data_IF_667256065615
#
_entry.id   IF_667256065615
#
_cell.length_a   1.000
_cell.length_b   1.000
_cell.length_c   1.000
_cell.angle_alpha   90.00
_cell.angle_beta   90.00
_cell.angle_gamma   90.00
#
_symmetry.space_group_name_H-M   'P 1'
#
loop_
_entity.id
_entity.type
_entity.pdbx_description
1 polymer ?
#
# COMPACT_ATOMS: atom_id res chain seq x y z
N UNK A 1 -15.15 9.97 2.14
CA UNK A 1 -15.46 8.73 2.86
C UNK A 1 -13.84 8.85 3.22
N UNK A 2 -13.37 7.93 4.69
CA UNK A 2 -12.69 7.45 4.65
C UNK A 2 -12.73 5.77 4.56
N UNK A 3 -11.53 5.09 3.82
CA UNK A 3 -11.58 3.46 3.80
C UNK A 3 -10.50 3.46 5.03
N UNK A 4 -10.13 2.32 5.75
CA UNK A 4 -9.41 1.65 6.49
C UNK A 4 -8.93 0.39 6.14
N UNK A 5 -8.11 -0.20 5.76
CA UNK A 5 -7.46 -1.48 5.48
C UNK A 5 -6.29 -1.71 6.86
N UNK A 6 -6.69 -2.90 6.99
CA UNK A 6 -5.97 -3.99 7.99
C UNK A 6 -5.13 -4.54 7.18
N UNK A 7 -3.65 -4.41 7.49
CA UNK A 7 -2.87 -5.03 6.61
C UNK A 7 -1.96 -6.50 7.39
N UNK A 8 -1.91 -7.04 7.74
CA UNK A 8 -1.10 -7.99 8.38
C UNK A 8 0.31 -8.32 7.90
N UNK A 9 1.50 -8.06 7.87
CA UNK A 9 2.88 -8.36 7.47
C UNK A 9 3.07 -9.72 7.36
N UNK A 10 3.02 -10.60 6.59
CA UNK A 10 3.46 -11.96 6.38
C UNK A 10 4.58 -12.08 5.72
N UNK A 11 5.78 -12.69 6.54
CA UNK A 11 7.16 -13.31 6.65
C UNK A 11 8.27 -12.50 6.26
N UNK A 12 8.87 -12.35 7.10
CA UNK A 12 10.24 -12.05 7.04
C UNK A 12 10.42 -13.63 7.04
N UNK A 13 11.04 -14.66 6.17
CA UNK A 13 11.80 -15.39 5.65
C UNK A 13 13.34 -15.48 6.75
N UNK A 14 13.46 -16.18 7.99
CA UNK A 14 14.46 -16.61 8.27
C UNK A 14 14.75 -17.77 7.85
N UNK A 15 16.51 -17.53 7.38
CA UNK A 15 17.27 -17.73 6.11
C UNK A 15 17.47 -19.20 6.96
N UNK A 16 17.18 -20.31 7.00
CA UNK A 16 17.07 -21.50 7.56
C UNK A 16 17.36 -22.93 5.40
N UNK A 17 18.54 -23.67 5.78
CA UNK A 17 18.84 -24.18 4.73
C UNK A 17 17.90 -25.46 4.63
N UNK A 18 17.18 -25.65 3.71
CA UNK A 18 17.05 -27.23 2.82
C UNK A 18 15.72 -28.02 4.27
N UNK A 19 15.09 -27.80 3.12
CA UNK A 19 14.40 -29.29 2.83
C UNK A 19 13.28 -29.01 1.91
N UNK A 20 13.54 -29.68 0.69
CA UNK A 20 12.92 -29.89 -0.78
C UNK A 20 12.01 -30.92 -0.41
N UNK A 21 10.81 -30.43 -0.42
CA UNK A 21 9.57 -31.42 -0.54
C UNK A 21 8.56 -31.94 -1.89
N UNK A 22 9.38 -32.67 -2.53
CA UNK A 22 8.71 -32.85 -3.80
C UNK A 22 7.21 -33.99 -3.34
N UNK A 23 6.42 -33.00 -3.96
CA UNK A 23 4.81 -33.67 -4.14
C UNK A 23 4.77 -34.52 -5.58
N UNK A 24 4.53 -35.65 -5.17
CA UNK A 24 3.93 -36.32 -6.46
C UNK A 24 2.38 -36.06 -7.05
N UNK A 25 2.71 -35.49 -8.00
CA UNK A 25 0.95 -35.67 -8.97
C UNK A 25 0.84 -36.75 -9.03
N UNK A 26 -0.55 -37.31 -8.90
CA UNK A 26 -1.14 -38.48 -9.35
C UNK A 26 -1.96 -37.93 -9.99
N UNK A 27 -1.50 -38.36 -11.48
CA UNK A 27 -2.89 -38.18 -12.81
C UNK A 27 -3.75 -39.42 -12.26
N UNK A 28 -5.20 -38.53 -12.24
CA UNK A 28 -6.65 -39.40 -12.37
C UNK A 28 -6.87 -39.10 -13.93
N UNK A 29 -7.21 -40.12 -14.66
CA UNK A 29 -8.03 -40.32 -15.45
C UNK A 29 -9.29 -40.34 -15.16
N UNK A 30 -10.46 -39.68 -15.79
CA UNK A 30 -11.79 -40.00 -15.72
C UNK A 30 -12.36 -39.95 -17.24
N UNK A 31 -12.86 -41.36 -17.25
CA UNK A 31 -13.37 -41.37 -18.65
C UNK A 31 -14.44 -40.50 -18.71
N UNK A 32 -15.20 -40.36 -19.55
CA UNK A 32 -16.11 -39.25 -20.01
C UNK A 32 -17.24 -40.02 -20.28
N UNK A 33 -18.16 -40.26 -19.89
CA UNK A 33 -19.69 -41.10 -20.51
C UNK A 33 -20.51 -39.68 -20.73
N UNK A 34 -20.90 -39.27 -21.84
CA UNK A 34 -21.78 -38.94 -22.66
C UNK A 34 -23.14 -39.02 -22.00
N UNK A 35 -23.50 -38.51 -21.21
CA UNK A 35 -25.08 -38.47 -21.28
C UNK A 35 -26.12 -37.51 -21.43
N UNK A 36 -26.56 -37.33 -22.86
CA UNK A 36 -27.29 -36.27 -23.11
C UNK A 36 -28.49 -36.29 -22.58
N UNK A 37 -28.38 -34.96 -21.63
CA UNK A 37 -29.04 -34.39 -20.72
C UNK A 37 -29.85 -33.24 -21.53
N UNK A 38 -31.01 -33.85 -21.34
CA UNK A 38 -32.71 -33.24 -22.94
C UNK A 38 -32.14 -31.74 -20.78
N UNK A 39 -32.15 -30.64 -21.87
CA UNK A 39 -32.07 -29.19 -21.47
C UNK A 39 -33.63 -28.39 -20.93
N UNK A 40 -33.66 -28.97 -19.77
CA UNK A 40 -34.70 -28.40 -18.81
C UNK A 40 -34.38 -26.66 -18.71
N UNK A 41 -35.20 -26.01 -19.66
CA UNK A 41 -35.27 -24.72 -19.32
C UNK A 41 -35.35 -24.33 -17.84
N UNK A 42 -34.59 -24.14 -17.29
CA UNK A 42 -34.76 -23.31 -16.05
C UNK A 42 -35.58 -22.01 -15.87
N UNK A 43 -36.77 -22.00 -15.16
CA UNK A 43 -37.84 -20.64 -15.16
C UNK A 43 -37.22 -20.07 -13.54
N UNK A 44 -36.59 -18.86 -13.83
CA UNK A 44 -36.52 -18.48 -12.51
C UNK A 44 -38.01 -17.90 -11.81
N UNK A 45 -38.07 -18.09 -10.32
CA UNK A 45 -39.71 -17.89 -10.13
C UNK A 45 -39.23 -16.31 -9.12
N UNK A 46 -38.29 -15.54 -9.65
CA UNK A 46 -38.09 -14.14 -8.92
C UNK A 46 -39.13 -13.19 -9.80
N UNK A 47 -39.67 -12.91 -9.08
CA UNK A 47 -40.59 -11.69 -9.88
C UNK A 47 -39.63 -10.49 -10.50
N UNK A 48 -40.03 -10.07 -11.79
CA UNK A 48 -39.17 -8.81 -12.50
C UNK A 48 -39.29 -7.69 -11.18
N UNK A 49 -38.15 -7.29 -11.43
CA UNK A 49 -37.03 -5.97 -10.95
C UNK A 49 -38.30 -4.97 -11.16
N UNK A 50 -38.48 -4.07 -10.28
CA UNK A 50 -39.37 -2.92 -10.46
C UNK A 50 -39.37 -1.77 -10.96
N UNK A 51 -39.63 -0.92 -11.67
CA UNK A 51 -39.03 0.51 -12.03
C UNK A 51 -37.91 1.04 -10.82
N UNK A 52 -38.15 1.11 -10.31
CA UNK A 52 -37.50 1.41 -8.25
C UNK A 52 -36.24 0.85 -8.08
N UNK A 53 -36.18 -0.54 -8.83
CA UNK A 53 -34.92 -1.35 -8.37
C UNK A 53 -34.27 -1.03 -9.63
N UNK A 54 -34.45 -0.88 -11.10
CA UNK A 54 -34.06 -0.79 -12.21
C UNK A 54 -33.15 0.42 -11.74
N UNK A 55 -34.01 1.45 -11.28
CA UNK A 55 -33.69 2.86 -11.23
C UNK A 55 -32.44 2.89 -10.44
N UNK A 56 -32.51 2.16 -9.28
CA UNK A 56 -31.32 1.86 -8.16
C UNK A 56 -30.01 0.96 -8.84
N UNK A 57 -30.82 0.03 -9.92
CA UNK A 57 -29.28 -0.41 -10.36
C UNK A 57 -28.47 0.20 -11.43
N UNK A 58 -29.28 1.14 -11.91
CA UNK A 58 -28.78 2.01 -12.90
C UNK A 58 -28.00 3.21 -11.69
N UNK A 59 -28.05 3.52 -10.95
CA UNK A 59 -27.75 4.38 -10.07
C UNK A 59 -26.29 3.95 -9.69
N UNK A 60 -26.26 2.30 -8.99
CA UNK A 60 -24.70 1.76 -8.60
C UNK A 60 -24.38 1.74 -9.82
N UNK A 61 -24.64 1.60 -11.23
CA UNK A 61 -24.45 0.88 -12.63
C UNK A 61 -23.52 2.73 -12.90
N UNK A 62 -24.11 4.08 -12.39
CA UNK A 62 -23.48 5.17 -12.91
C UNK A 62 -22.24 4.99 -11.92
N UNK A 63 -22.57 5.06 -10.68
CA UNK A 63 -21.63 5.24 -9.33
C UNK A 63 -20.47 3.71 -9.87
N UNK A 64 -20.22 2.46 -10.29
CA UNK A 64 -19.51 1.46 -11.10
C UNK A 64 -18.85 2.05 -11.53
N UNK A 65 -19.69 2.80 -13.27
CA UNK A 65 -18.70 3.19 -14.06
C UNK A 65 -17.98 4.60 -13.97
N UNK A 66 -18.48 5.24 -12.82
CA UNK A 66 -17.50 6.75 -12.35
C UNK A 66 -16.28 5.89 -11.36
N UNK A 67 -15.66 5.16 -11.63
CA UNK A 67 -14.17 4.73 -11.08
C UNK A 67 -13.83 5.58 -10.38
N UNK A 68 -14.38 7.06 -10.16
CA UNK A 68 -14.13 8.26 -9.43
C UNK A 68 -15.35 8.93 -8.92
N UNK A 69 -15.86 8.39 -7.81
CA UNK A 69 -16.74 8.83 -7.01
C UNK A 69 -16.43 10.26 -6.40
N UNK A 70 -16.81 11.57 -6.42
CA UNK A 70 -16.42 11.92 -5.87
C UNK A 70 -16.75 12.23 -4.63
N UNK A 71 -15.54 12.70 -3.93
CA UNK A 71 -15.03 12.45 -2.86
C UNK A 71 -14.08 11.18 -1.98
N UNK A 72 -13.46 10.55 -3.02
CA UNK A 72 -12.39 9.80 -2.31
C UNK A 72 -13.06 8.54 -1.71
N UNK A 73 -14.14 7.58 -2.51
CA UNK A 73 -14.63 6.50 -2.65
C UNK A 73 -13.57 5.62 -3.28
N UNK A 74 -13.32 4.64 -2.79
CA UNK A 74 -12.18 3.52 -3.55
C UNK A 74 -13.49 2.22 -3.73
N UNK A 75 -13.27 1.86 -4.38
CA UNK A 75 -13.58 0.43 -4.63
C UNK A 75 -12.91 -0.68 -4.10
N UNK A 76 -13.20 -1.64 -3.45
CA UNK A 76 -12.85 -3.15 -3.59
C UNK A 76 -11.67 -3.14 -4.57
N UNK A 77 -12.03 -3.53 -5.65
CA UNK A 77 -11.22 -3.67 -7.03
C UNK A 77 -9.72 -2.35 -7.40
N UNK A 78 -9.95 -1.09 -6.74
CA UNK A 78 -8.90 -0.28 -6.67
C UNK A 78 -8.00 -1.07 -5.43
N UNK A 79 -8.41 -1.47 -4.52
CA UNK A 79 -7.57 -1.65 -3.02
C UNK A 79 -6.73 -3.13 -3.79
N UNK A 80 -7.92 -4.18 -4.02
CA UNK A 80 -7.02 -5.24 -4.87
C UNK A 80 -5.70 -4.79 -6.05
N UNK A 81 -5.63 -3.35 -6.30
CA UNK A 81 -4.68 -3.36 -7.69
C UNK A 81 -3.80 -2.44 -6.70
N UNK A 82 -4.15 -1.56 -5.34
CA UNK A 82 -3.38 -1.01 -4.92
C UNK A 82 -2.42 -2.71 -3.57
N UNK A 83 -3.26 -2.95 -3.41
CA UNK A 83 -2.51 -4.49 -2.43
C UNK A 83 -1.49 -4.78 -3.29
N UNK A 84 -2.10 -5.38 -5.25
CA UNK A 84 -0.97 -5.69 -6.17
C UNK A 84 0.56 -4.94 -5.85
N UNK A 85 0.31 -3.62 -6.43
CA UNK A 85 1.37 -2.46 -6.12
C UNK A 85 2.19 -2.73 -5.33
N UNK A 86 1.76 -2.55 -3.99
CA UNK A 86 2.28 -3.07 -2.69
C UNK A 86 3.44 -4.53 -2.52
N UNK A 87 2.57 -5.58 -2.76
CA UNK A 87 3.23 -6.83 -2.97
C UNK A 87 4.26 -6.91 -4.47
N UNK A 88 3.87 -5.93 -5.52
CA UNK A 88 5.06 -5.80 -6.46
C UNK A 88 6.09 -5.20 -5.97
N UNK A 89 6.62 -4.24 -5.46
CA UNK A 89 7.41 -3.45 -4.99
C UNK A 89 7.95 -3.72 -3.70
N UNK A 90 7.36 -4.59 -3.08
CA UNK A 90 8.03 -4.94 -1.78
C UNK A 90 8.42 -6.69 -2.11
N UNK A 91 7.92 -7.26 -2.67
CA UNK A 91 8.89 -8.74 -2.85
C UNK A 91 10.13 -9.12 -3.08
N UNK A 92 10.95 -8.01 -3.74
CA UNK A 92 12.05 -8.04 -3.93
C UNK A 92 13.41 -8.15 -2.79
N UNK A 93 12.35 -7.91 -1.81
CA UNK A 93 13.15 -7.69 -0.42
C UNK A 93 12.21 -8.79 0.52
N UNK A 94 11.86 -9.71 0.23
CA UNK A 94 10.93 -10.82 1.20
C UNK A 94 10.27 -10.42 1.86
N UNK A 95 9.43 -9.56 1.31
CA UNK A 95 8.47 -8.77 2.08
C UNK A 95 7.01 -8.82 1.33
N UNK A 96 6.04 -8.97 2.11
CA UNK A 96 4.41 -9.14 1.12
C UNK A 96 3.31 -8.54 1.92
N UNK A 97 2.15 -8.03 2.07
CA UNK A 97 1.28 -7.67 2.12
C UNK A 97 -0.25 -8.75 2.05
N UNK A 98 -0.92 -8.88 3.15
CA UNK A 98 -2.35 -9.62 2.65
C UNK A 98 -3.59 -8.43 3.91
N UNK A 99 -4.67 -8.30 2.50
CA UNK A 99 -5.43 -7.77 2.98
C UNK A 99 -5.91 -8.69 4.85
N UNK A 100 -6.09 -8.10 5.47
CA UNK A 100 -7.17 -8.23 6.63
C UNK A 100 -8.41 -7.90 7.02
N UNK A 101 -8.90 -7.31 6.25
CA UNK A 101 -10.14 -6.58 5.91
C UNK A 101 -10.03 -4.91 6.10
N UNK A 102 -11.31 -4.30 4.87
CA UNK A 102 -11.89 -3.00 4.71
C UNK A 102 -12.56 -2.28 5.31
N UNK A 103 -13.13 -1.25 5.64
CA UNK A 103 -13.98 -0.10 5.93
C UNK A 103 -14.27 0.89 5.44
N UNK A 104 -15.14 1.05 5.21
CA UNK A 104 -15.26 2.32 4.48
C UNK A 104 -16.27 3.31 5.69
N UNK A 105 -16.11 4.56 6.00
CA UNK A 105 -16.45 5.29 6.95
C UNK A 105 -17.17 6.41 6.58
N UNK A 106 -17.87 6.78 6.31
CA UNK A 106 -18.49 8.35 6.10
C UNK A 106 -18.83 9.45 7.27
N UNK A 107 -17.50 10.49 6.94
CA UNK A 107 -17.10 11.10 8.17
C UNK A 107 -16.60 12.42 7.47
N UNK A 108 -16.60 13.47 7.17
CA UNK A 108 -16.45 14.71 6.18
C UNK A 108 -15.22 15.15 7.12
N UNK A 109 -15.03 14.67 8.43
CA UNK A 109 -13.58 15.84 9.37
C UNK A 109 -12.63 14.83 8.75
N UNK A 110 -13.00 13.78 9.02
CA UNK A 110 -11.76 12.52 8.74
C UNK A 110 -11.45 12.36 7.06
N UNK A 111 -12.62 12.26 6.35
CA UNK A 111 -12.24 12.90 5.06
C UNK A 111 -11.70 14.09 4.22
N UNK A 112 -11.50 14.77 4.65
CA UNK A 112 -10.58 15.93 5.19
C UNK A 112 -9.31 15.87 6.12
N UNK A 113 -9.19 15.50 5.98
CA UNK A 113 -7.94 14.65 7.26
C UNK A 113 -7.39 16.06 8.04
N UNK A 114 -8.53 16.43 8.95
CA UNK A 114 -9.27 17.42 9.99
C UNK A 114 -8.54 17.14 11.23
N UNK A 115 -8.66 15.29 11.80
CA UNK A 115 -8.81 15.07 12.78
C UNK A 115 -8.49 13.88 12.84
N UNK A 116 -6.83 13.34 12.69
CA UNK A 116 -6.40 12.39 12.44
C UNK A 116 -6.65 11.32 13.35
N UNK A 117 -5.87 11.85 14.71
CA UNK A 117 -5.54 11.35 15.99
C UNK A 117 -7.81 10.68 16.67
N UNK A 118 -8.24 11.15 15.84
CA UNK A 118 -9.36 10.76 16.15
C UNK A 118 -10.19 9.51 15.45
N UNK A 119 -10.01 10.02 14.32
CA UNK A 119 -10.21 9.10 13.31
C UNK A 119 -9.09 7.38 13.40
N UNK A 120 -8.00 7.66 13.84
CA UNK A 120 -7.22 6.60 13.86
C UNK A 120 -7.63 5.55 14.89
N UNK A 121 -7.85 6.15 15.99
CA UNK A 121 -7.76 5.65 17.34
C UNK A 121 -9.61 5.15 16.85
N UNK A 122 -10.31 5.30 16.16
CA UNK A 122 -11.88 4.57 16.00
C UNK A 122 -11.47 3.77 14.94
N UNK A 123 -10.59 3.67 14.38
CA UNK A 123 -10.50 2.96 12.93
C UNK A 123 -9.37 1.71 13.27
N UNK A 124 -8.36 2.16 14.03
CA UNK A 124 -7.62 1.31 13.74
C UNK A 124 -7.68 0.00 14.30
N UNK A 125 -7.13 -1.13 13.89
CA UNK A 125 -7.37 -2.33 14.07
C UNK A 125 -6.18 -3.25 14.30
N UNK A 126 -6.23 -4.77 14.80
CA UNK A 126 -5.19 -5.37 15.38
C UNK A 126 -3.69 -4.47 16.05
N UNK A 127 -2.75 -5.26 16.68
CA UNK A 127 -1.17 -4.94 17.29
C UNK A 127 -0.76 -3.51 16.54
N UNK A 128 0.11 -3.90 17.12
CA UNK A 128 1.45 -2.85 16.45
C UNK A 128 2.33 -3.27 15.06
N UNK A 129 1.84 -4.46 14.97
CA UNK A 129 2.74 -5.71 14.09
C UNK A 129 1.53 -5.25 12.48
N UNK A 130 0.37 -4.83 13.14
CA UNK A 130 -0.53 -5.00 11.62
C UNK A 130 -0.62 -3.49 11.13
N UNK A 131 -0.44 -2.80 10.31
CA UNK A 131 -0.29 -1.94 9.40
C UNK A 131 -1.61 -1.55 8.65
N UNK A 132 -2.08 0.07 9.20
CA UNK A 132 -2.89 0.29 8.91
C UNK A 132 -3.38 1.40 8.40
N UNK A 133 -3.39 1.29 6.90
CA UNK A 133 -3.75 2.50 5.69
C UNK A 133 -4.79 2.81 5.65
N UNK A 134 -4.73 4.77 6.00
CA UNK A 134 -6.29 5.13 5.96
C UNK A 134 -6.27 6.33 4.44
N UNK A 135 -7.31 5.81 3.91
CA UNK A 135 -7.48 6.83 2.81
C UNK A 135 -7.99 7.86 2.85
N UNK A 136 -7.73 8.88 2.39
CA UNK A 136 -8.82 10.35 2.89
C UNK A 136 -9.36 11.14 1.03
N UNK A 137 -10.14 11.81 1.40
CA UNK A 137 -10.66 12.31 -0.07
C UNK A 137 -9.42 13.76 0.39
N UNK A 138 -9.19 14.05 0.86
CA UNK A 138 -8.30 15.60 0.58
C UNK A 138 -7.45 15.66 1.42
N UNK A 139 -6.47 15.73 1.48
CA UNK A 139 -4.99 15.92 2.37
C UNK A 139 -4.35 17.47 1.74
N UNK A 140 -3.37 17.56 2.61
CA UNK A 140 -2.40 18.72 2.51
C UNK A 140 -0.89 17.88 1.41
N UNK A 141 -0.95 16.80 1.99
CA UNK A 141 -0.07 16.03 1.50
C UNK A 141 -0.24 14.73 0.54
N UNK A 142 0.24 14.41 -0.27
CA UNK A 142 -0.07 12.97 -0.73
C UNK A 142 -0.10 11.91 0.32
N UNK A 143 0.46 12.12 1.33
CA UNK A 143 0.40 11.03 2.18
C UNK A 143 1.58 11.15 3.49
N UNK A 144 1.21 10.51 4.50
CA UNK A 144 2.20 10.17 5.43
C UNK A 144 1.85 9.36 6.34
N UNK A 145 3.51 9.03 7.15
CA UNK A 145 3.56 7.65 7.76
C UNK A 145 4.04 7.69 9.26
N UNK A 146 3.85 7.09 9.86
CA UNK A 146 4.17 7.57 11.67
C UNK A 146 5.71 6.68 11.63
N UNK A 147 6.75 7.10 11.75
CA UNK A 147 7.78 5.74 11.72
C UNK A 147 7.86 4.80 13.37
N UNK A 148 8.75 4.02 13.20
CA UNK A 148 8.33 3.10 13.90
C UNK A 148 9.44 3.45 15.67
N UNK A 149 8.61 3.32 16.54
CA UNK A 149 9.21 3.71 17.95
C UNK A 149 8.79 2.99 18.83
N UNK A 150 9.28 2.70 20.06
CA UNK A 150 9.06 2.44 21.03
C UNK A 150 7.53 2.69 21.78
N UNK A 151 6.06 1.64 21.43
CA UNK A 151 4.88 2.25 22.07
C UNK A 151 4.54 1.37 23.53
N UNK A 152 3.35 2.31 23.76
CA UNK A 152 2.48 1.17 24.84
C UNK A 152 1.27 0.70 24.12
N UNK A 153 0.69 -0.24 23.95
CA UNK A 153 -0.14 -1.22 23.86
C UNK A 153 -1.77 0.05 23.90
N UNK A 154 -2.56 0.51 23.15
CA UNK A 154 -3.50 1.81 23.76
C UNK A 154 -3.19 3.46 24.06
N UNK A 155 -1.62 3.41 23.70
CA UNK A 155 -1.32 4.93 24.11
C UNK A 155 -1.93 5.80 23.29
N UNK A 156 -1.62 6.91 23.04
CA UNK A 156 -2.01 7.89 22.01
C UNK A 156 -0.47 7.67 20.49
N UNK A 157 0.58 7.15 20.86
CA UNK A 157 1.19 6.93 20.14
C UNK A 157 1.22 5.30 18.93
N UNK A 158 0.41 4.23 19.81
CA UNK A 158 -0.21 3.27 19.52
C UNK A 158 -1.53 3.36 18.53
N UNK A 159 -2.21 4.38 19.10
CA UNK A 159 -3.56 5.09 18.49
C UNK A 159 -2.85 5.79 17.03
N UNK A 160 -1.66 6.69 16.62
CA UNK A 160 -1.91 7.23 15.88
C UNK A 160 -0.59 6.60 14.44
N UNK A 161 -0.24 5.53 15.26
CA UNK A 161 0.27 4.56 13.94
C UNK A 161 -0.32 4.40 12.52
N UNK A 162 0.23 3.61 11.78
CA UNK A 162 -0.17 3.77 10.11
C UNK A 162 0.07 4.84 9.51
N UNK A 163 -0.23 4.21 7.94
CA UNK A 163 0.07 5.88 7.12
C UNK A 163 -1.37 6.57 6.40
N UNK A 164 -1.51 6.87 6.07
CA UNK A 164 -2.71 8.06 5.93
C UNK A 164 -2.20 8.46 4.37
N UNK A 165 -3.02 8.04 2.97
CA UNK A 165 -2.74 8.70 1.76
C UNK A 165 -3.84 8.89 1.19
N UNK A 166 -3.71 10.16 0.51
CA UNK A 166 -4.92 10.57 -0.55
C UNK A 166 -5.40 9.54 -1.38
N UNK A 167 -6.80 9.79 -1.89
CA UNK A 167 -7.42 8.57 -2.78
C UNK A 167 -7.47 9.22 -3.97
N UNK A 168 -6.24 10.07 -4.16
CA UNK A 168 -5.77 10.30 -5.47
C UNK A 168 -5.12 9.74 -6.37
N UNK A 169 -3.88 9.51 -5.52
CA UNK A 169 -2.95 8.67 -5.43
C UNK A 169 -3.16 6.96 -5.45
N UNK A 170 -3.78 6.35 -5.81
CA UNK A 170 -3.75 4.81 -5.82
C UNK A 170 -4.34 4.80 -7.38
N UNK A 171 -3.74 3.35 -7.42
CA UNK A 171 -3.60 2.97 -9.20
C UNK A 171 -5.30 3.33 -9.89
N UNK A 172 -5.47 4.39 -11.25
CA UNK A 172 -5.83 4.80 -11.41
C UNK A 172 -6.45 5.99 -11.21
N UNK A 173 -6.09 6.42 -9.78
CA UNK A 173 -6.15 7.76 -9.38
C UNK A 173 -6.15 9.08 -10.33
N UNK A 174 -6.66 9.91 -10.09
CA UNK A 174 -6.44 11.77 -10.37
C UNK A 174 -5.24 12.29 -10.38
N UNK A 175 -4.61 11.64 -9.68
CA UNK A 175 -3.46 12.57 -9.41
C UNK A 175 -1.87 11.78 -10.60
N UNK A 176 -2.23 13.13 -11.94
CA UNK A 176 -1.84 11.80 -13.12
C UNK A 176 -0.02 11.45 -13.00
N UNK A 177 0.49 12.51 -11.84
CA UNK A 177 1.98 12.44 -11.66
C UNK A 177 2.28 10.83 -10.65
N UNK A 178 1.14 10.87 -9.56
CA UNK A 178 1.53 10.03 -8.40
C UNK A 178 -0.02 8.81 -8.66
N UNK A 179 -0.26 8.21 -9.57
CA UNK A 179 -1.67 7.57 -9.94
C UNK A 179 -1.68 6.13 -9.98
N UNK A 180 -0.45 5.62 -9.74
CA UNK A 180 0.12 4.41 -10.02
C UNK A 180 0.66 3.39 -8.74
N UNK A 181 -0.42 4.04 -7.34
CA UNK A 181 -0.12 4.09 -6.08
C UNK A 181 1.03 4.09 -5.32
N UNK A 182 2.44 4.53 -5.98
CA UNK A 182 3.63 4.52 -4.98
C UNK A 182 3.61 5.23 -3.80
N UNK A 183 2.64 6.06 -3.98
CA UNK A 183 2.23 6.69 -2.67
C UNK A 183 2.58 5.98 -1.24
N UNK A 184 1.32 5.46 -1.74
CA UNK A 184 1.31 3.97 -0.65
C UNK A 184 2.76 2.99 -0.14
N UNK A 185 3.71 2.75 -1.76
CA UNK A 185 4.96 1.82 -1.07
C UNK A 185 5.87 3.20 -0.47
N UNK A 186 5.61 4.55 -0.45
CA UNK A 186 6.92 5.06 -0.01
C UNK A 186 6.36 5.71 1.37
N UNK A 187 4.63 5.69 2.07
CA UNK A 187 4.46 5.83 2.96
C UNK A 187 4.85 4.78 4.14
N UNK A 188 4.82 3.24 2.94
CA UNK A 188 4.89 2.34 4.55
C UNK A 188 6.43 1.90 4.17
N UNK A 189 7.59 2.57 3.64
CA UNK A 189 8.58 2.64 3.64
C UNK A 189 8.79 3.45 4.90
N UNK A 190 8.31 4.67 5.05
CA UNK A 190 8.58 5.47 6.28
C UNK A 190 7.92 4.65 7.51
N UNK A 191 6.50 3.63 7.60
CA UNK A 191 5.81 3.07 8.38
C UNK A 191 7.10 2.00 8.83
N UNK A 192 8.43 1.50 8.26
CA UNK A 192 9.33 0.59 8.25
C UNK A 192 10.34 1.15 8.53
N UNK A 193 10.73 2.48 8.75
CA UNK A 193 11.73 3.03 9.46
C UNK A 193 12.89 3.77 8.15
N UNK A 194 12.70 3.97 7.15
CA UNK A 194 12.74 4.47 5.71
C UNK A 194 13.47 6.04 5.85
N UNK A 195 14.19 6.40 6.07
CA UNK A 195 14.24 8.02 5.90
C UNK A 195 14.08 8.18 3.96
N UNK A 196 13.73 9.73 3.57
CA UNK A 196 14.02 9.99 1.88
C UNK A 196 15.21 10.13 1.80
N UNK A 197 15.96 9.63 0.56
CA UNK A 197 16.98 9.59 0.10
C UNK A 197 18.22 10.65 0.24
N UNK A 198 16.69 11.74 0.45
CA UNK A 198 17.84 13.23 0.05
C UNK A 198 17.83 14.10 1.66
N UNK A 199 17.36 12.60 2.62
CA UNK A 199 17.60 13.49 4.02
C UNK A 199 18.77 14.07 4.38
N UNK A 200 18.42 15.18 5.28
CA UNK A 200 19.39 16.06 5.82
C UNK A 200 20.04 16.79 4.71
N UNK A 201 19.53 17.05 3.39
CA UNK A 201 19.60 17.75 2.21
C UNK A 201 21.38 18.11 2.10
N UNK A 202 22.29 17.56 1.99
CA UNK A 202 23.69 17.73 1.89
C UNK A 202 24.21 16.68 1.77
N UNK A 203 25.60 17.09 0.93
CA UNK A 203 26.51 15.63 0.31
C UNK A 203 27.13 15.52 1.60
N UNK A 204 26.82 15.14 2.80
CA UNK A 204 28.18 15.00 3.59
C UNK A 204 27.03 14.51 4.80
N UNK A 205 27.42 14.29 6.12
CA UNK A 205 26.94 13.52 7.43
C UNK A 205 26.09 12.20 7.00
N UNK A 206 25.05 11.89 7.59
CA UNK A 206 24.61 10.57 7.89
C UNK A 206 23.82 10.29 6.63
N UNK A 207 23.04 11.34 5.88
CA UNK A 207 22.43 11.29 4.76
C UNK A 207 21.11 9.87 5.18
N UNK A 208 20.59 9.71 4.81
CA UNK A 208 19.44 8.24 5.22
C UNK A 208 19.54 7.51 6.13
N UNK A 209 21.13 7.49 6.71
CA UNK A 209 21.39 6.53 7.38
C UNK A 209 21.22 5.08 6.56
N UNK A 210 21.30 5.31 5.05
CA UNK A 210 21.77 4.00 4.62
C UNK A 210 23.24 3.93 3.84
N UNK A 211 24.15 2.61 3.79
CA UNK A 211 25.25 2.90 3.38
C UNK A 211 25.17 2.91 2.00
N UNK A 212 24.37 2.58 0.96
CA UNK A 212 24.19 2.11 -0.21
C UNK A 212 22.82 3.23 -1.37
N UNK A 213 22.82 4.48 -0.50
CA UNK A 213 21.98 5.40 -1.16
C UNK A 213 23.33 6.52 -0.76
N UNK A 214 23.52 7.26 -2.33
CA UNK A 214 24.25 8.08 -2.32
C UNK A 214 23.74 9.56 -1.82
N UNK A 215 24.41 9.99 -1.50
CA UNK A 215 24.20 12.01 -1.07
C UNK A 215 23.30 12.59 -1.63
N UNK A 216 21.68 13.13 -1.65
CA UNK A 216 21.56 13.98 -2.28
C UNK A 216 21.14 15.49 -1.48
N UNK A 217 21.30 16.62 -2.38
CA UNK A 217 21.58 17.62 -1.43
C UNK A 217 19.87 18.46 -1.71
N UNK A 218 19.25 17.75 -2.39
CA UNK A 218 17.37 18.51 -2.75
C UNK A 218 16.95 16.99 -3.53
N UNK A 219 15.38 17.23 -3.12
CA UNK A 219 15.14 16.41 -3.83
C UNK A 219 14.09 16.04 -5.35
N UNK A 220 14.28 14.85 -6.10
CA UNK A 220 13.91 14.73 -7.20
C UNK A 220 12.35 14.99 -7.50
N UNK A 221 12.08 15.70 -8.81
CA UNK A 221 10.80 15.65 -9.25
C UNK A 221 10.58 15.10 -10.61
N UNK A 222 9.82 14.45 -10.87
CA UNK A 222 9.60 14.30 -12.36
C UNK A 222 10.87 12.98 -12.80
N UNK A 223 11.26 12.16 -13.68
CA UNK A 223 11.84 11.64 -14.05
C UNK A 223 14.02 12.17 -14.39
N UNK A 224 14.26 12.47 -13.49
CA UNK A 224 16.13 12.85 -14.07
C UNK A 224 16.84 12.10 -13.98
N UNK A 225 16.94 10.96 -14.61
CA UNK A 225 17.93 9.72 -14.72
C UNK A 225 18.87 10.60 -14.57
N UNK A 226 19.91 10.47 -14.46
CA UNK A 226 21.79 10.66 -14.22
C UNK A 226 21.70 11.85 -13.34
N UNK A 227 20.75 12.61 -12.86
CA UNK A 227 20.88 13.87 -11.78
C UNK A 227 21.69 13.30 -11.14
N UNK A 228 22.89 14.68 -10.53
CA UNK A 228 23.48 14.64 -9.39
C UNK A 228 23.62 15.91 -8.37
N UNK A 229 23.63 16.21 -7.46
CA UNK A 229 23.19 17.19 -6.94
C UNK A 229 24.25 17.10 -5.53
N UNK A 230 25.30 16.20 -5.95
CA UNK A 230 26.72 16.02 -5.00
C UNK A 230 27.58 15.44 -5.90
N UNK A 231 28.13 15.81 -6.59
CA UNK A 231 29.12 15.83 -7.92
C UNK A 231 30.75 15.53 -7.39
N UNK A 232 30.75 15.63 -6.31
CA UNK A 232 31.76 15.23 -5.04
C UNK A 232 31.87 14.28 -4.23
N UNK A 233 30.62 13.65 -4.25
CA UNK A 233 30.63 12.19 -3.58
C UNK A 233 30.04 11.08 -4.58
N UNK A 234 30.07 10.10 -3.67
CA UNK A 234 29.94 8.60 -4.92
C UNK A 234 28.48 8.30 -5.41
N UNK A 235 28.09 8.59 -6.26
CA UNK A 235 26.91 7.87 -6.94
C UNK A 235 26.44 8.74 -7.55
N UNK A 236 25.08 9.04 -8.27
CA UNK A 236 24.33 9.58 -8.57
C UNK A 236 23.06 9.74 -7.89
N UNK A 237 21.77 10.67 -7.73
CA UNK A 237 21.02 10.97 -7.01
C UNK A 237 19.94 9.65 -7.47
N UNK A 238 19.40 9.41 -6.16
CA UNK A 238 18.38 7.93 -6.18
C UNK A 238 17.05 8.55 -6.69
N UNK A 239 17.13 8.83 -7.70
CA UNK A 239 15.60 8.92 -8.39
C UNK A 239 14.63 8.49 -8.83
N UNK A 240 15.00 6.82 -8.96
CA UNK A 240 14.03 5.91 -8.93
C UNK A 240 14.42 4.73 -8.27
N UNK A 241 14.45 5.51 -6.43
CA UNK A 241 14.07 4.88 -5.13
C UNK A 241 12.45 5.27 -4.79
N UNK A 242 11.86 4.41 -4.02
CA UNK A 242 10.66 4.75 -3.61
C UNK A 242 10.82 6.05 -2.68
N UNK A 243 11.81 5.89 -2.15
CA UNK A 243 12.18 6.94 -0.82
C UNK A 243 12.32 8.26 -1.25
N UNK A 244 12.53 9.09 -2.59
CA UNK A 244 12.63 10.08 -3.21
C UNK A 244 11.53 10.47 -3.72
N UNK A 245 11.00 11.84 -4.64
CA UNK A 245 9.71 12.34 -4.73
C UNK A 245 9.76 12.36 -5.97
N UNK A 246 10.17 11.59 -7.48
CA UNK A 246 10.03 11.24 -8.11
C UNK A 246 8.76 11.21 -8.92
N UNK A 247 8.20 11.20 -10.20
CA UNK A 247 7.04 10.51 -10.62
C UNK A 247 6.86 8.80 -10.16
N UNK A 248 5.58 8.45 -9.88
CA UNK A 248 5.63 7.42 -9.73
C UNK A 248 5.73 6.08 -11.34
N UNK A 249 6.04 6.67 -12.43
CA UNK A 249 6.08 6.00 -13.65
C UNK A 249 8.02 5.74 -13.58
N UNK A 250 8.79 6.90 -12.44
CA UNK A 250 10.14 6.78 -12.24
C UNK A 250 10.61 5.69 -11.72
N UNK A 251 9.60 5.35 -10.23
CA UNK A 251 10.21 4.09 -9.39
C UNK A 251 10.81 2.72 -10.08
N UNK A 252 11.43 2.18 -9.19
CA UNK A 252 12.11 0.86 -9.78
C UNK A 252 12.18 0.17 -8.44
N UNK A 253 12.26 0.62 -7.44
CA UNK A 253 12.92 0.09 -6.05
C UNK A 253 13.34 0.60 -4.54
N UNK A 254 13.96 -0.41 -3.97
CA UNK A 254 14.65 -0.13 -2.67
C UNK A 254 15.98 -0.59 -2.92
N UNK A 255 16.91 0.22 -1.81
CA UNK A 255 18.50 -0.44 -2.16
C UNK A 255 18.60 -1.47 -0.94
N UNK A 256 19.42 -2.84 -1.11
CA UNK A 256 19.90 -3.84 -0.50
C UNK A 256 20.32 -3.20 1.34
N UNK A 257 20.69 -1.83 1.42
CA UNK A 257 20.69 -1.22 2.97
C UNK A 257 19.72 -0.87 3.62
N UNK A 258 18.33 -0.29 2.68
CA UNK A 258 16.80 0.21 3.02
C UNK A 258 16.31 -0.90 3.39
N UNK A 259 16.49 -2.45 3.12
CA UNK A 259 16.04 -3.76 2.85
C UNK A 259 16.73 -4.13 4.44
N UNK A 260 17.86 -4.04 4.41
CA UNK A 260 18.34 -4.56 6.04
C UNK A 260 18.13 -3.30 6.94
N UNK A 261 17.94 -2.45 6.76
CA UNK A 261 16.92 -0.97 7.72
C UNK A 261 15.77 -1.68 7.79
N UNK A 262 14.75 -1.85 6.97
CA UNK A 262 13.67 -2.50 7.20
C UNK A 262 13.33 -3.22 7.98
N UNK A 263 14.42 -4.73 8.14
CA UNK A 263 14.42 -5.77 8.87
C UNK A 263 14.87 -5.07 10.65
N UNK A 264 15.75 -4.36 10.56
CA UNK A 264 16.47 -4.30 11.24
C UNK A 264 15.44 -3.06 12.37
N UNK A 265 14.30 -2.32 11.95
CA UNK A 265 13.14 -1.54 12.61
C UNK A 265 12.35 -2.23 13.22
N UNK A 266 11.69 -3.18 12.16
CA UNK A 266 10.53 -4.11 12.54
C UNK A 266 11.17 -4.80 13.88
N UNK A 267 12.41 -5.75 14.12
CA UNK A 267 12.91 -6.69 14.88
C UNK A 267 12.75 -6.29 15.97
N UNK A 268 13.42 -4.56 16.03
CA UNK A 268 13.13 -3.90 17.30
C UNK A 268 12.00 -3.11 17.30
N UNK A 269 11.21 -2.75 16.84
CA UNK A 269 9.99 -1.87 17.37
C UNK A 269 8.35 -2.92 16.89
N UNK A 270 8.74 -3.82 16.01
CA UNK A 270 7.16 -4.03 15.71
C UNK A 270 6.99 -5.80 15.87
N UNK A 271 8.13 -6.73 15.75
CA UNK A 271 8.23 -8.09 15.82
C UNK A 271 7.65 -8.87 17.37
N UNK A 272 7.50 -7.97 17.92
CA UNK A 272 7.30 -7.86 19.69
C UNK A 272 6.06 -8.33 19.63
N UNK A 273 5.15 -7.96 18.61
CA UNK A 273 3.27 -7.88 18.66
C UNK A 273 2.71 -8.48 17.67
N UNK A 274 3.80 -9.56 16.91
CA UNK A 274 2.81 -10.47 15.88
C UNK A 274 2.53 -11.59 16.69
#
# INVERSE_FOLDING_TARGET
MVLTIGIPIFSFRSHLPGTLFIMQLKSFLVAASMVASAFAKRTCGTDEPTEVDLQVAQDFKLMESSARLPGGYLTQATLDEQLAVLNTAYAPHDISFVEAGADWTVNSNWAADRAEVAMKTALRKGTYADLNVYFVASSRYLGYARFPQTITPGSADFNRDGVVILSTTVPGGSYEEYSLGHTATHEIGHWLGLFHTFQGYACSGDGDSVDDTPYEAEESYGCQIGRDTCPNSAGTDSVTNYMNYSDDECFTGFSNGQQSRIYSYWDTYRAQYQ
#
